data_IF_270005299566
#
_entry.id   IF_270005299566
#
_cell.length_a   1.000
_cell.length_b   1.000
_cell.length_c   1.000
_cell.angle_alpha   90.00
_cell.angle_beta   90.00
_cell.angle_gamma   90.00
#
_symmetry.space_group_name_H-M   'P 1'
#
loop_
_entity.id
_entity.type
_entity.pdbx_description
1 polymer ?
#
# COMPACT_ATOMS: atom_id res chain seq x y z
N UNK A 1 -9.32 4.24 15.95
CA UNK A 1 -7.75 4.30 16.18
C UNK A 1 -7.62 4.45 15.12
N UNK A 2 -5.74 4.81 14.80
CA UNK A 2 -5.27 4.96 13.88
C UNK A 2 -4.11 4.46 13.94
N UNK A 3 -4.60 2.85 13.43
CA UNK A 3 -3.14 1.84 13.22
C UNK A 3 -3.28 1.18 11.93
N UNK A 4 -2.63 1.08 11.06
CA UNK A 4 -2.73 0.47 10.05
C UNK A 4 -1.73 -0.62 9.84
N UNK A 5 -2.45 -1.84 8.86
CA UNK A 5 -1.55 -3.03 9.22
C UNK A 5 -0.74 -3.20 7.88
N UNK A 6 0.74 -3.79 8.25
CA UNK A 6 1.28 -3.86 7.30
C UNK A 6 2.21 -5.37 7.34
N UNK A 7 2.09 -6.53 6.46
CA UNK A 7 2.65 -7.43 6.63
C UNK A 7 4.06 -7.22 6.90
N UNK A 8 4.15 -8.48 7.41
CA UNK A 8 5.78 -8.60 8.31
C UNK A 8 6.36 -7.43 9.00
N UNK A 9 5.56 -6.32 9.08
CA UNK A 9 5.98 -5.08 9.89
C UNK A 9 4.69 -4.89 11.36
N UNK A 10 3.77 -5.07 11.16
CA UNK A 10 2.44 -5.24 11.73
C UNK A 10 1.45 -4.45 11.94
N UNK A 11 1.28 -3.58 13.23
CA UNK A 11 0.44 -2.53 13.08
C UNK A 11 1.17 -0.84 13.38
N UNK A 12 1.29 -0.19 12.86
CA UNK A 12 2.10 1.24 12.72
C UNK A 12 0.80 2.35 12.55
N UNK A 13 1.13 3.38 13.48
CA UNK A 13 0.90 4.93 13.77
C UNK A 13 0.53 5.35 12.95
N UNK A 14 -0.06 5.76 12.18
CA UNK A 14 -0.61 6.70 11.21
C UNK A 14 -0.91 8.13 11.70
N UNK A 15 -0.61 8.69 10.84
CA UNK A 15 -0.99 10.58 11.28
C UNK A 15 -2.41 10.94 11.26
N UNK A 16 -2.94 11.63 11.89
CA UNK A 16 -4.88 11.90 12.07
C UNK A 16 -4.96 12.12 10.86
N UNK A 17 -4.26 13.11 9.88
CA UNK A 17 -4.13 13.36 8.72
C UNK A 17 -4.93 12.92 7.67
N UNK A 18 -3.82 11.01 7.72
CA UNK A 18 -4.26 10.61 6.54
C UNK A 18 -5.45 8.94 7.22
N UNK A 19 -6.10 9.74 8.51
CA UNK A 19 -6.95 8.28 8.88
C UNK A 19 -8.04 8.24 7.85
N UNK A 20 -8.85 7.49 7.56
CA UNK A 20 -9.69 6.96 6.57
C UNK A 20 -9.72 7.45 5.35
N UNK A 21 -8.25 8.13 4.42
CA UNK A 21 -7.73 8.43 3.33
C UNK A 21 -7.34 7.00 2.58
N UNK A 22 -8.22 7.54 1.67
CA UNK A 22 -7.58 6.52 0.26
C UNK A 22 -7.02 7.39 -0.48
N UNK A 23 -6.23 6.90 -1.56
CA UNK A 23 -5.98 7.09 -2.94
C UNK A 23 -6.34 6.25 -3.73
N UNK A 24 -6.38 6.81 -5.53
CA UNK A 24 -6.89 6.12 -6.48
C UNK A 24 -5.67 6.13 -7.71
N UNK A 25 -5.92 5.40 -8.57
CA UNK A 25 -5.29 5.25 -9.28
C UNK A 25 -4.94 6.61 -10.14
N UNK A 26 -3.88 7.04 -10.29
CA UNK A 26 -3.34 8.42 -11.00
C UNK A 26 -3.01 9.59 -10.21
N UNK A 27 -2.98 9.37 -8.62
CA UNK A 27 -2.80 10.20 -7.65
C UNK A 27 -1.33 9.61 -6.75
N UNK A 28 -0.61 9.90 -6.07
CA UNK A 28 0.50 10.20 -5.78
C UNK A 28 0.06 9.39 -4.29
N UNK A 29 1.21 8.09 -3.99
CA UNK A 29 1.06 7.71 -2.44
C UNK A 29 1.96 8.41 -1.61
N UNK A 30 1.79 9.00 -0.28
CA UNK A 30 2.46 9.64 0.19
C UNK A 30 3.91 9.21 1.05
N UNK A 31 4.71 9.40 0.47
CA UNK A 31 6.69 8.40 0.98
C UNK A 31 6.81 7.90 1.87
N UNK A 32 6.03 8.68 3.19
CA UNK A 32 5.97 7.58 4.72
C UNK A 32 5.19 6.60 4.32
N UNK A 33 4.57 6.14 3.26
CA UNK A 33 3.84 4.69 3.26
C UNK A 33 4.71 3.69 2.53
N UNK A 34 5.90 4.29 1.82
CA UNK A 34 6.16 3.65 0.88
C UNK A 34 7.30 2.59 1.64
N UNK A 35 8.00 2.86 2.67
CA UNK A 35 8.42 1.65 3.94
C UNK A 35 7.33 0.14 4.28
N UNK A 36 6.51 0.61 3.56
CA UNK A 36 5.59 -0.50 4.30
C UNK A 36 5.58 -1.31 3.01
N UNK A 37 6.24 -1.78 2.01
CA UNK A 37 6.49 -2.86 0.86
C UNK A 37 6.00 -3.85 1.62
N UNK A 38 4.87 -4.58 -0.09
CA UNK A 38 4.62 -6.11 0.42
C UNK A 38 5.32 -7.15 -0.26
N UNK A 39 6.26 -7.03 0.39
CA UNK A 39 7.50 -8.33 -0.74
C UNK A 39 6.83 -9.65 -0.59
N UNK A 40 5.91 -9.97 0.16
CA UNK A 40 5.21 -11.43 -0.52
C UNK A 40 4.09 -11.40 -1.43
N UNK A 41 3.90 -10.66 -2.47
CA UNK A 41 2.98 -10.55 -3.57
C UNK A 41 2.81 -12.29 -3.76
N UNK A 42 3.55 -12.97 -3.88
CA UNK A 42 2.65 -14.39 -4.37
C UNK A 42 2.17 -15.12 -3.45
N UNK A 43 2.29 -14.70 -1.87
CA UNK A 43 1.20 -15.42 -1.03
C UNK A 43 -0.09 -14.97 -1.05
N UNK A 44 -0.13 -13.41 -2.00
CA UNK A 44 -1.58 -12.42 -1.98
C UNK A 44 -2.11 -13.14 -3.23
N UNK A 45 -1.25 -13.89 -3.85
CA UNK A 45 -1.72 -14.01 -6.00
C UNK A 45 -1.71 -13.07 -6.69
N UNK A 46 -1.26 -11.72 -5.79
CA UNK A 46 -0.82 -10.76 -6.74
C UNK A 46 0.14 -11.20 -8.11
N UNK A 47 0.59 -10.11 -9.11
CA UNK A 47 1.23 -10.27 -10.07
C UNK A 47 2.72 -9.95 -9.48
N UNK A 48 3.58 -10.41 -10.07
CA UNK A 48 4.91 -9.98 -9.91
C UNK A 48 5.29 -7.96 -10.37
N UNK A 49 5.60 -7.15 -9.44
CA UNK A 49 5.40 -6.06 -9.49
C UNK A 49 6.41 -6.02 -10.94
N UNK A 50 6.34 -4.92 -11.70
CA UNK A 50 6.56 -4.45 -12.95
C UNK A 50 8.22 -3.70 -12.45
N UNK A 51 8.96 -3.41 -12.96
CA UNK A 51 10.59 -2.94 -12.77
C UNK A 51 10.06 -1.73 -12.52
N UNK A 52 10.85 -0.89 -11.55
CA UNK A 52 10.58 0.80 -10.95
C UNK A 52 9.27 0.44 -10.41
N UNK A 53 8.72 -0.31 -10.17
CA UNK A 53 7.08 -0.49 -8.83
C UNK A 53 7.14 -1.80 -7.56
N UNK A 54 6.59 -0.98 -6.81
CA UNK A 54 6.46 -1.90 -6.15
C UNK A 54 4.73 -1.72 -5.10
N UNK A 55 4.25 -2.64 -4.81
CA UNK A 55 3.41 -3.15 -3.89
C UNK A 55 3.56 -2.58 -2.66
N UNK A 56 2.05 -1.86 -2.04
CA UNK A 56 2.65 -1.11 -0.96
C UNK A 56 1.07 -1.32 0.09
N UNK A 57 0.93 -1.88 0.99
CA UNK A 57 0.16 -2.29 1.85
C UNK A 57 -0.83 -0.86 2.72
N UNK A 58 -1.40 -0.09 2.60
CA UNK A 58 -2.30 0.66 3.77
C UNK A 58 -3.57 0.33 3.59
N UNK A 59 -3.80 -0.03 5.28
CA UNK A 59 -4.72 -0.35 5.76
C UNK A 59 -4.91 -1.37 5.28
N UNK A 60 -6.30 -1.28 4.64
CA UNK A 60 -7.23 -2.42 4.07
C UNK A 60 -7.09 -2.87 2.45
N UNK A 61 -5.79 -1.94 2.10
CA UNK A 61 -6.25 -1.40 0.68
C UNK A 61 -4.36 -2.02 -0.06
N UNK A 62 -4.35 -2.56 -0.95
CA UNK A 62 -2.88 -2.62 -1.40
C UNK A 62 -2.87 -1.68 -2.96
N UNK A 63 -1.62 -0.97 -2.78
CA UNK A 63 -1.45 0.11 -4.21
C UNK A 63 -0.72 -0.32 -4.30
N UNK A 64 -0.40 -0.66 -6.18
CA UNK A 64 0.82 -0.61 -6.77
C UNK A 64 1.09 0.76 -6.86
N UNK A 65 2.51 0.91 -6.57
CA UNK A 65 3.20 2.36 -6.65
C UNK A 65 4.44 2.68 -7.93
N UNK A 66 4.90 3.61 -8.40
CA UNK A 66 5.90 3.67 -9.13
C UNK A 66 6.82 4.30 -7.70
N UNK A 67 8.13 3.27 -7.91
CA UNK A 67 9.14 3.35 -6.80
C UNK A 67 10.10 5.03 -6.51
N UNK A 68 9.84 5.67 -7.93
CA UNK A 68 10.91 6.96 -7.91
C UNK A 68 9.94 8.13 -7.32
N UNK A 69 8.76 7.95 -7.25
CA UNK A 69 7.88 9.25 -7.20
C UNK A 69 6.46 8.96 -6.54
N UNK A 70 5.94 7.82 -6.21
CA UNK A 70 5.24 7.20 -5.79
C UNK A 70 4.09 7.18 -6.70
N UNK A 71 3.94 7.52 -7.87
CA UNK A 71 2.36 7.65 -8.38
C UNK A 71 2.09 6.30 -8.23
N UNK A 72 0.55 6.52 -8.62
CA UNK A 72 -0.14 4.95 -8.05
C UNK A 72 -0.69 4.24 -9.64
N UNK A 73 -0.18 3.47 -9.86
CA UNK A 73 -0.26 2.63 -11.54
C UNK A 73 -1.67 1.67 -10.93
N UNK A 74 -2.08 1.10 -10.09
CA UNK A 74 -3.17 0.40 -9.76
C UNK A 74 -3.53 -0.04 -8.16
N UNK A 75 -4.69 -0.27 -7.76
CA UNK A 75 -5.07 -0.11 -6.21
C UNK A 75 -5.98 -1.40 -6.38
N UNK A 76 -5.94 -2.16 -5.67
CA UNK A 76 -6.48 -3.67 -4.94
C UNK A 76 -7.22 -3.06 -3.63
N UNK A 77 -8.27 -2.74 -3.77
CA UNK A 77 -9.30 -2.87 -2.50
C UNK A 77 -9.70 -3.62 -1.88
N UNK A 78 -10.06 -3.58 -0.25
CA UNK A 78 -10.48 -4.60 0.06
C UNK A 78 -9.48 -6.27 0.26
N UNK A 79 -7.96 -5.74 0.04
CA UNK A 79 -7.14 -6.88 -0.14
C UNK A 79 -7.64 -8.39 1.33
N UNK A 80 -7.88 -8.04 2.59
CA UNK A 80 -8.38 -8.84 3.30
C UNK A 80 -10.21 -9.09 3.97
N UNK A 81 -10.98 -8.54 3.21
CA UNK A 81 -12.21 -8.77 3.19
C UNK A 81 -12.71 -10.47 3.01
N UNK A 82 -12.54 -11.34 3.88
CA UNK A 82 -12.77 -12.27 4.33
C UNK A 82 -14.59 -12.61 4.70
#
# INVERSE_FOLDING_TARGET
>A
MGFYFAPGYGYYNVPRSYWNQQWRVGEYLPSIFWRYQLNDWRTYGLGYPPEGTRWVLVDNHIYLIDEYDGYIIDVIRDAWAW
#
